data_IF_384355652378
#
_entry.id   IF_384355652378
#
_cell.length_a   1.000
_cell.length_b   1.000
_cell.length_c   1.000
_cell.angle_alpha   90.00
_cell.angle_beta   90.00
_cell.angle_gamma   90.00
#
_symmetry.space_group_name_H-M   'P 1'
#
loop_
_entity.id
_entity.type
_entity.pdbx_description
1 polymer ?
#
# COMPACT_ATOMS: atom_id res chain seq x y z
N UNK A 1 2.19 10.88 11.09
CA UNK A 1 1.39 9.84 10.88
C UNK A 1 2.18 8.72 10.00
N UNK A 2 1.48 7.41 10.11
CA UNK A 2 2.48 6.41 9.00
C UNK A 2 2.63 6.39 7.74
N UNK A 3 3.31 5.94 7.21
CA UNK A 3 3.45 5.72 5.81
C UNK A 3 3.00 4.13 5.62
N UNK A 4 2.12 3.43 4.47
CA UNK A 4 1.82 2.26 4.78
C UNK A 4 2.18 2.16 2.73
N UNK A 5 3.82 1.53 2.15
CA UNK A 5 4.04 1.42 0.45
C UNK A 5 3.24 0.24 0.15
N UNK A 6 2.71 0.19 -0.73
CA UNK A 6 1.78 -1.46 -1.36
C UNK A 6 2.32 -0.72 -2.74
N UNK A 7 3.21 -1.92 -2.68
CA UNK A 7 3.45 -2.34 -4.77
C UNK A 7 2.60 -3.64 -4.90
N UNK A 8 1.83 -3.39 -6.33
CA UNK A 8 1.07 -4.21 -6.73
C UNK A 8 1.86 -4.68 -7.77
N UNK A 9 2.42 -6.06 -7.85
CA UNK A 9 2.69 -6.64 -8.85
C UNK A 9 2.27 -7.59 -9.45
N UNK A 10 2.35 -8.33 -10.82
CA UNK A 10 1.44 -9.18 -11.52
C UNK A 10 1.21 -10.63 -11.00
N UNK A 11 2.05 -11.15 -9.91
CA UNK A 11 1.73 -12.59 -8.95
C UNK A 11 1.91 -11.99 -7.53
N UNK A 12 2.63 -10.64 -6.78
CA UNK A 12 1.99 -10.58 -5.47
C UNK A 12 2.40 -9.14 -5.26
N UNK A 13 1.62 -8.65 -4.47
CA UNK A 13 1.33 -7.53 -3.17
C UNK A 13 2.70 -7.40 -2.58
N UNK A 14 3.68 -6.85 -2.45
CA UNK A 14 4.64 -5.97 -1.45
C UNK A 14 4.13 -4.99 -0.57
N UNK A 15 4.15 -4.97 0.53
CA UNK A 15 3.97 -4.12 1.71
C UNK A 15 5.16 -3.68 2.39
N UNK A 16 5.24 -2.49 2.77
CA UNK A 16 6.19 -1.89 3.78
C UNK A 16 4.96 -0.63 4.88
N UNK A 17 6.09 -0.90 5.86
CA UNK A 17 5.08 0.01 6.72
C UNK A 17 6.23 1.27 7.40
N UNK A 18 6.59 2.14 7.59
CA UNK A 18 7.19 2.87 8.54
C UNK A 18 7.18 3.07 9.60
N UNK A 19 8.04 3.13 10.64
CA UNK A 19 7.99 3.51 11.95
C UNK A 19 7.93 4.75 12.35
N UNK A 20 7.98 4.94 13.85
CA UNK A 20 7.87 6.42 14.11
C UNK A 20 8.96 7.25 13.87
N UNK A 21 10.24 6.68 13.58
CA UNK A 21 11.12 7.38 13.10
C UNK A 21 11.62 7.32 11.75
N UNK A 22 10.41 7.14 10.94
CA UNK A 22 10.90 7.24 9.32
C UNK A 22 11.18 5.47 8.35
N UNK A 23 12.27 4.39 9.49
CA UNK A 23 12.48 3.77 8.88
C UNK A 23 11.53 2.60 8.32
N UNK A 24 11.80 2.25 7.01
CA UNK A 24 10.33 0.91 6.68
C UNK A 24 10.74 -0.06 7.11
N UNK A 25 9.99 -0.76 7.48
CA UNK A 25 9.88 -2.31 7.85
C UNK A 25 10.46 -3.23 6.53
N UNK A 26 10.69 -4.60 6.95
CA UNK A 26 10.98 -5.46 5.93
C UNK A 26 9.67 -5.29 5.01
N UNK A 27 10.13 -6.07 3.54
CA UNK A 27 9.03 -6.23 2.55
C UNK A 27 8.67 -6.95 3.19
N UNK A 28 6.98 -7.47 3.00
CA UNK A 28 6.08 -7.85 2.86
C UNK A 28 5.37 -8.92 1.89
N UNK A 29 5.25 -9.70 1.65
CA UNK A 29 5.03 -10.55 0.29
C UNK A 29 3.64 -11.07 0.76
N UNK A 30 2.52 -10.13 0.05
CA UNK A 30 1.01 -10.71 -0.02
C UNK A 30 0.47 -11.12 -1.02
N UNK A 31 0.56 -12.56 -1.50
CA UNK A 31 -0.12 -13.09 -2.52
C UNK A 31 -1.40 -12.61 -3.01
N UNK A 32 -2.72 -12.74 -1.61
CA UNK A 32 -3.62 -12.10 -1.16
C UNK A 32 -3.76 -11.35 -0.14
N UNK A 33 -3.82 -9.53 -1.04
CA UNK A 33 -3.76 -8.25 0.11
C UNK A 33 -4.77 -8.48 1.23
N UNK A 34 -5.99 -8.90 0.56
CA UNK A 34 -7.03 -9.00 1.77
C UNK A 34 -6.99 -9.79 2.62
N UNK A 35 -6.49 -11.24 2.90
CA UNK A 35 -5.94 -12.53 3.34
C UNK A 35 -4.80 -12.31 4.69
N UNK A 36 -3.45 -11.59 3.30
CA UNK A 36 -2.48 -12.21 4.07
C UNK A 36 -1.78 -10.98 5.44
N UNK A 37 -2.32 -9.91 4.54
CA UNK A 37 -2.19 -8.58 5.38
C UNK A 37 -3.03 -8.08 6.68
N UNK A 38 -1.79 -8.08 7.77
CA UNK A 38 -2.79 -8.29 9.01
C UNK A 38 -2.80 -6.53 9.19
N UNK A 39 -3.55 -6.01 9.31
CA UNK A 39 -4.46 -4.82 9.46
C UNK A 39 -4.20 -4.14 10.78
N UNK A 40 -3.97 -5.36 11.93
CA UNK A 40 -4.17 -5.20 13.50
C UNK A 40 -2.69 -4.66 13.77
N UNK A 41 -1.38 -5.36 12.86
CA UNK A 41 -0.30 -4.56 13.27
C UNK A 41 0.26 -2.81 12.72
N UNK A 42 -1.04 -2.15 12.33
CA UNK A 42 -1.58 -1.07 12.03
C UNK A 42 -1.19 -0.06 13.88
N UNK A 43 -0.93 1.22 13.50
CA UNK A 43 -1.57 1.97 15.26
C UNK A 43 -3.00 2.26 14.89
N UNK A 44 -3.37 2.48 15.64
CA UNK A 44 -4.51 3.43 16.04
C UNK A 44 -5.08 4.73 15.34
N UNK A 45 -3.57 5.36 14.73
CA UNK A 45 -3.87 6.33 14.34
C UNK A 45 -4.07 6.41 12.87
N UNK A 46 -4.57 7.68 12.21
CA UNK A 46 -4.91 7.29 10.84
C UNK A 46 -3.42 7.11 10.08
N UNK A 47 -3.49 6.14 9.13
CA UNK A 47 -2.47 6.31 8.09
C UNK A 47 -2.51 6.23 6.62
N UNK A 48 -1.28 6.56 6.23
CA UNK A 48 -1.32 7.12 4.73
C UNK A 48 -0.67 6.15 3.98
N UNK A 49 -1.93 5.74 2.84
CA UNK A 49 -1.32 4.52 1.99
C UNK A 49 -0.98 5.07 0.36
N UNK A 50 -0.01 4.81 0.22
CA UNK A 50 0.83 4.63 -1.38
C UNK A 50 0.91 3.72 -1.77
N UNK A 51 0.09 3.43 -2.79
CA UNK A 51 -0.23 2.58 -3.66
C UNK A 51 0.57 2.61 -5.12
N UNK A 52 1.81 1.15 -5.41
CA UNK A 52 1.82 1.77 -6.97
C UNK A 52 1.50 0.34 -7.62
N UNK A 53 0.90 0.74 -8.56
CA UNK A 53 0.43 -0.52 -9.50
C UNK A 53 0.89 -0.26 -11.17
N UNK A 54 0.98 -1.55 -11.83
CA UNK A 54 0.70 -1.68 -13.28
C UNK A 54 -0.68 -2.39 -13.35
N UNK A 55 -1.00 -2.82 -12.80
CA UNK A 55 -2.46 -3.15 -13.05
C UNK A 55 -3.59 -2.64 -11.98
N UNK A 56 -4.49 -1.99 -13.32
CA UNK A 56 -5.83 -1.16 -12.38
C UNK A 56 -6.45 -2.32 -11.67
N UNK A 57 -6.75 -3.31 -12.52
CA UNK A 57 -7.82 -3.91 -11.38
C UNK A 57 -7.22 -4.47 -9.91
N UNK A 58 -6.43 -5.31 -9.92
CA UNK A 58 -5.58 -5.27 -8.74
C UNK A 58 -5.72 -4.11 -7.66
N UNK A 59 -5.01 -2.60 -8.26
CA UNK A 59 -5.41 -1.46 -7.77
C UNK A 59 -6.27 -1.52 -7.23
N UNK A 60 -7.92 -1.93 -7.78
CA UNK A 60 -8.50 -1.10 -7.33
C UNK A 60 -9.20 -2.12 -6.22
N UNK A 61 -8.79 -3.22 -6.48
CA UNK A 61 -9.26 -4.33 -5.47
C UNK A 61 -8.14 -4.37 -4.39
N UNK A 62 -7.42 -3.79 -4.00
CA UNK A 62 -6.25 -3.28 -2.70
C UNK A 62 -6.91 -1.78 -2.25
N UNK A 63 -7.38 -0.97 -2.93
CA UNK A 63 -8.15 -0.14 -2.77
C UNK A 63 -9.45 -0.33 -1.70
N UNK A 64 -10.08 -0.66 -2.06
CA UNK A 64 -11.53 -1.38 -1.73
C UNK A 64 -11.25 -1.71 -0.51
N UNK A 65 -10.37 -2.98 -0.17
CA UNK A 65 -9.99 -3.66 1.10
C UNK A 65 -9.96 -2.36 1.92
N UNK A 66 -8.38 -2.01 1.43
CA UNK A 66 -8.44 -0.31 2.55
C UNK A 66 -9.12 0.52 2.44
N UNK A 67 -10.36 0.71 1.90
CA UNK A 67 -11.39 1.69 2.35
C UNK A 67 -11.85 0.77 3.30
N UNK A 68 -12.53 -0.69 2.93
CA UNK A 68 -13.29 -1.40 4.24
C UNK A 68 -12.65 -1.61 5.20
N UNK A 69 -11.63 -1.40 5.42
CA UNK A 69 -10.81 -1.58 6.33
C UNK A 69 -10.36 -0.57 7.57
N UNK A 70 -10.10 0.16 6.97
CA UNK A 70 -9.01 1.66 7.37
C UNK A 70 -9.84 2.89 6.54
N UNK A 71 -11.19 3.05 7.05
CA UNK A 71 -11.60 3.93 5.91
C UNK A 71 -11.12 5.18 7.05
N UNK A 72 -10.70 5.64 8.01
CA UNK A 72 -10.76 6.93 8.08
C UNK A 72 -9.06 7.11 7.34
N UNK A 73 -8.28 6.26 6.91
CA UNK A 73 -7.16 6.63 5.85
C UNK A 73 -6.86 7.27 4.97
N UNK A 74 -5.97 7.67 4.63
CA UNK A 74 -5.72 8.39 3.44
C UNK A 74 -4.77 7.16 2.14
N UNK A 75 -5.56 7.18 1.24
CA UNK A 75 -5.03 6.70 0.23
C UNK A 75 -4.31 7.62 -1.22
N UNK A 76 -2.96 7.30 -1.80
CA UNK A 76 -2.59 7.87 -3.02
C UNK A 76 -2.23 6.96 -3.60
N UNK A 77 -2.36 7.12 -4.82
CA UNK A 77 -2.12 6.08 -5.73
C UNK A 77 -1.42 6.67 -6.96
N UNK A 78 0.29 5.55 -7.04
CA UNK A 78 1.10 6.29 -8.11
C UNK A 78 0.84 5.57 -9.17
N UNK A 79 0.70 6.16 -10.49
CA UNK A 79 0.02 5.44 -11.44
C UNK A 79 2.04 5.41 -12.48
N UNK A 80 1.68 4.15 -13.37
CA UNK A 80 3.30 4.35 -14.19
C UNK A 80 3.50 5.41 -14.79
N UNK A 81 2.71 6.36 -15.37
CA UNK A 81 2.65 7.55 -15.83
C UNK A 81 3.85 8.58 -15.23
N UNK A 82 3.33 8.47 -13.94
CA UNK A 82 3.99 9.41 -12.63
C UNK A 82 5.23 8.94 -12.58
N UNK A 83 5.42 8.06 -12.62
CA UNK A 83 6.62 7.45 -12.71
C UNK A 83 7.56 7.27 -13.91
N UNK A 84 7.37 7.31 -14.74
CA UNK A 84 7.79 8.12 -16.31
C UNK A 84 8.10 9.75 -16.22
N UNK A 85 7.22 10.13 -15.43
CA UNK A 85 7.29 11.75 -15.81
C UNK A 85 9.25 12.13 -14.56
N UNK A 86 9.28 11.16 -14.13
CA UNK A 86 10.33 11.31 -13.03
C UNK A 86 11.67 10.75 -13.38
N UNK A 87 11.60 10.32 -14.27
CA UNK A 87 12.82 9.28 -14.86
C UNK A 87 13.10 10.01 -16.31
N UNK A 88 12.06 10.72 -16.51
CA UNK A 88 12.77 11.79 -18.39
C UNK A 88 13.16 12.82 -17.77
#
# INVERSE_FOLDING_TARGET
MRLVLVDIGNSATKVCVTDPSGDLSPIMFCPDFGKDFDFKTLPNQDCRWVISSVNAPQRQRVADVIAAKRPGDRQSIITHQDVDLNIS
#
